data_IF_322564411516
#
_entry.id   IF_322564411516
#
_cell.length_a   1.000
_cell.length_b   1.000
_cell.length_c   1.000
_cell.angle_alpha   90.00
_cell.angle_beta   90.00
_cell.angle_gamma   90.00
#
_symmetry.space_group_name_H-M   'P 1'
#
loop_
_entity.id
_entity.type
_entity.pdbx_description
1 polymer ?
#
# COMPACT_ATOMS: atom_id res chain seq x y z
N UNK A 1 -12.68 11.44 1.95
CA UNK A 1 -11.36 10.58 0.69
C UNK A 1 -10.61 9.94 2.03
N UNK A 2 -10.71 8.19 2.02
CA UNK A 2 -10.11 7.79 2.58
C UNK A 2 -8.56 8.32 2.84
N UNK A 3 -7.99 8.56 4.31
CA UNK A 3 -6.38 8.41 4.59
C UNK A 3 -5.65 7.84 4.74
N UNK A 4 -6.26 6.48 4.72
CA UNK A 4 -5.34 4.71 4.76
C UNK A 4 -5.39 4.07 3.58
N UNK A 5 -4.87 3.77 3.40
CA UNK A 5 -4.77 2.37 2.47
C UNK A 5 -3.95 1.45 3.00
N UNK A 6 -4.45 -0.05 2.66
CA UNK A 6 -3.63 -1.14 2.73
C UNK A 6 -2.99 -1.39 1.17
N UNK A 7 -2.15 -2.16 1.94
CA UNK A 7 -1.04 -2.77 0.48
C UNK A 7 -0.44 -3.77 0.90
N UNK A 8 -1.16 -5.01 0.35
CA UNK A 8 -0.70 -6.53 0.76
C UNK A 8 0.30 -7.02 -0.57
N UNK A 9 1.40 -7.55 -0.79
CA UNK A 9 2.07 -8.22 -1.64
C UNK A 9 0.92 -9.77 -2.14
N UNK A 10 1.29 -10.18 -3.06
CA UNK A 10 0.98 -11.36 -3.35
C UNK A 10 1.72 -12.53 -3.34
N UNK A 11 1.45 -13.71 -3.83
CA UNK A 11 2.35 -14.50 -4.23
C UNK A 11 2.96 -14.63 -5.63
N UNK A 12 2.43 -14.21 -6.13
CA UNK A 12 2.76 -13.79 -7.86
C UNK A 12 3.43 -12.64 -8.05
N UNK A 13 3.73 -11.50 -7.58
CA UNK A 13 4.59 -10.73 -7.17
C UNK A 13 3.54 -9.39 -7.89
N UNK A 14 2.59 -9.48 -7.36
CA UNK A 14 1.43 -8.69 -8.11
C UNK A 14 0.97 -8.05 -6.53
N UNK A 15 -0.06 -6.87 -6.42
CA UNK A 15 -0.20 -6.51 -4.79
C UNK A 15 -2.01 -6.17 -5.10
N UNK A 16 -2.10 -6.51 -4.04
CA UNK A 16 -3.82 -6.36 -3.30
C UNK A 16 -3.67 -4.60 -2.64
N UNK A 17 -4.45 -3.71 -3.38
CA UNK A 17 -4.77 -2.69 -2.52
C UNK A 17 -6.16 -2.12 -2.33
N UNK A 18 -6.34 -1.62 -0.90
CA UNK A 18 -7.79 -1.56 -0.61
C UNK A 18 -7.88 -0.02 0.71
N UNK A 19 -8.53 1.26 0.14
CA UNK A 19 -9.16 1.98 1.02
C UNK A 19 -9.29 1.25 2.65
N UNK A 20 -8.87 1.82 3.68
CA UNK A 20 -9.33 1.47 4.95
C UNK A 20 -9.93 2.81 5.60
N UNK A 21 -10.85 1.91 6.91
CA UNK A 21 -11.70 2.86 7.19
C UNK A 21 -10.89 3.75 8.92
N UNK A 22 -11.31 4.18 9.89
CA UNK A 22 -10.51 4.69 10.73
C UNK A 22 -9.93 3.97 11.78
N UNK A 23 -10.85 2.36 11.67
CA UNK A 23 -10.60 1.55 12.76
C UNK A 23 -10.16 0.14 11.75
N UNK A 24 -9.36 0.47 10.35
CA UNK A 24 -8.93 -0.77 10.04
C UNK A 24 -9.56 -1.87 9.33
N UNK A 25 -11.04 -1.59 9.03
CA UNK A 25 -11.76 -2.00 8.62
C UNK A 25 -11.70 -1.89 6.62
N UNK A 26 -11.96 -2.25 5.85
CA UNK A 26 -12.43 -2.29 4.39
C UNK A 26 -12.80 -1.31 4.40
N UNK A 27 -12.68 -0.07 3.93
CA UNK A 27 -13.68 0.89 2.94
C UNK A 27 -13.88 1.19 1.84
N UNK A 28 -13.67 -0.14 1.02
CA UNK A 28 -13.81 0.01 -0.61
C UNK A 28 -13.10 -1.09 -1.36
N UNK A 29 -13.47 -1.55 -2.61
CA UNK A 29 -12.98 -2.65 -3.29
C UNK A 29 -11.66 -3.14 -2.79
N UNK A 30 -11.37 -4.08 -2.81
CA UNK A 30 -10.21 -5.16 -3.09
C UNK A 30 -9.28 -4.47 -4.45
N UNK A 31 -8.52 -3.68 -5.26
CA UNK A 31 -8.22 -3.63 -6.74
C UNK A 31 -6.67 -4.49 -6.38
N UNK A 32 -6.38 -4.90 -7.47
CA UNK A 32 -5.46 -5.95 -7.73
C UNK A 32 -4.03 -4.90 -8.87
N UNK A 33 -2.80 -4.73 -8.39
CA UNK A 33 -2.14 -4.02 -9.25
C UNK A 33 -0.70 -4.57 -9.56
N UNK A 34 0.35 -4.73 -9.98
CA UNK A 34 1.15 -5.19 -10.91
C UNK A 34 2.18 -5.34 -9.89
N UNK A 35 2.43 -4.76 -8.85
CA UNK A 35 2.85 -4.98 -7.41
C UNK A 35 3.07 -3.48 -6.67
N UNK A 36 3.52 -3.82 -5.75
CA UNK A 36 3.42 -2.54 -4.22
C UNK A 36 4.11 -1.44 -5.08
N UNK A 37 4.84 -1.56 -5.99
CA UNK A 37 5.30 0.06 -6.36
C UNK A 37 4.48 0.80 -7.12
N UNK A 38 3.46 0.02 -8.18
CA UNK A 38 2.49 0.63 -8.94
C UNK A 38 1.62 0.73 -8.04
N UNK A 39 0.79 -0.14 -6.75
CA UNK A 39 -0.10 0.41 -6.17
C UNK A 39 0.28 1.80 -5.78
N UNK A 40 1.37 2.18 -5.31
CA UNK A 40 1.64 3.26 -4.67
C UNK A 40 1.77 4.40 -5.30
N UNK A 41 2.29 4.29 -6.46
CA UNK A 41 2.61 5.52 -7.60
C UNK A 41 0.86 5.77 -8.02
N UNK A 42 0.50 4.98 -8.12
CA UNK A 42 -1.02 5.38 -9.15
C UNK A 42 -2.08 6.22 -7.59
N UNK A 43 -1.66 6.42 -6.57
CA UNK A 43 -1.77 6.94 -5.40
C UNK A 43 -1.56 7.79 -4.73
N UNK A 44 -1.10 9.02 -5.30
CA UNK A 44 -0.22 10.02 -5.01
C UNK A 44 -0.55 10.86 -3.58
N UNK A 45 -1.47 10.95 -3.54
CA UNK A 45 -2.49 11.94 -2.88
C UNK A 45 -2.93 10.76 -1.18
N UNK A 46 -2.19 9.50 -1.52
CA UNK A 46 -2.94 8.77 0.15
C UNK A 46 -1.53 9.42 0.70
N UNK A 47 -2.16 10.16 2.04
CA UNK A 47 -0.95 10.11 3.58
C UNK A 47 -1.11 9.38 4.00
N UNK A 48 -0.96 7.80 4.23
CA UNK A 48 -0.94 6.65 5.21
C UNK A 48 -0.62 5.74 4.51
N UNK A 49 -0.18 5.10 4.28
CA UNK A 49 -0.10 3.36 3.58
C UNK A 49 0.17 2.20 4.92
N UNK A 50 -0.82 1.53 4.79
CA UNK A 50 -0.40 0.19 5.66
C UNK A 50 -0.32 -1.00 4.71
N UNK A 51 0.98 -1.77 5.83
CA UNK A 51 1.13 -2.92 5.25
C UNK A 51 1.98 -4.32 6.47
N UNK A 52 1.60 -5.13 5.88
CA UNK A 52 1.82 -6.61 7.06
C UNK A 52 3.46 -6.74 7.33
N UNK A 53 4.17 -6.40 6.22
CA UNK A 53 5.73 -6.38 6.29
C UNK A 53 6.57 -5.57 5.55
N UNK A 54 6.96 -4.85 6.75
CA UNK A 54 7.99 -3.58 6.07
C UNK A 54 9.27 -3.73 4.93
N UNK A 55 9.86 -5.24 5.51
CA UNK A 55 10.83 -5.71 5.09
C UNK A 55 11.01 -5.94 3.11
N UNK A 56 9.40 -6.50 2.99
CA UNK A 56 8.96 -7.26 1.84
C UNK A 56 9.23 -5.68 1.02
N UNK A 57 8.32 -5.05 1.07
CA UNK A 57 7.50 -3.58 0.30
C UNK A 57 8.35 -2.50 0.55
N UNK A 58 9.04 -2.28 1.89
CA UNK A 58 9.81 -0.78 1.60
C UNK A 58 11.19 -0.79 1.03
N UNK A 59 11.81 -1.63 1.04
CA UNK A 59 12.95 -1.67 0.13
C UNK A 59 13.05 -1.82 -1.61
N UNK A 60 11.78 -2.25 -1.88
CA UNK A 60 11.47 -2.44 -3.09
C UNK A 60 10.98 -1.13 -3.73
N UNK A 61 10.03 -0.30 -2.80
CA UNK A 61 9.34 1.14 -3.06
C UNK A 61 11.01 2.11 -3.02
N UNK A 62 12.03 2.11 -2.07
CA UNK A 62 12.85 2.76 -2.50
C UNK A 62 13.84 2.35 -3.56
N UNK A 63 14.14 1.09 -3.71
CA UNK A 63 14.91 0.72 -5.14
C UNK A 63 13.98 1.33 -6.67
N UNK A 64 12.89 1.37 -6.34
CA UNK A 64 11.69 1.91 -7.61
C UNK A 64 11.73 3.51 -7.69
N UNK A 65 12.43 4.38 -6.09
CA UNK A 65 12.22 5.70 -6.43
C UNK A 65 11.39 6.15 -5.19
N UNK A 66 10.64 5.07 -5.24
CA UNK A 66 9.12 5.55 -4.83
C UNK A 66 9.07 5.68 -3.17
N UNK A 67 8.84 7.47 -2.65
CA UNK A 67 8.98 7.32 -1.16
C UNK A 67 7.51 7.47 -0.49
N UNK A 68 6.80 7.27 0.40
CA UNK A 68 6.24 7.38 1.45
C UNK A 68 6.07 8.24 2.45
N UNK A 69 5.24 9.12 2.84
CA UNK A 69 5.65 10.29 4.27
C UNK A 69 5.56 9.72 5.52
N UNK A 70 4.29 8.54 5.58
CA UNK A 70 3.87 8.47 6.84
C UNK A 70 3.90 6.61 6.40
N UNK A 71 4.79 5.94 7.09
CA UNK A 71 3.72 4.38 7.03
C UNK A 71 4.09 3.39 8.93
N UNK A 72 3.20 2.86 8.56
CA UNK A 72 3.42 2.59 9.74
C UNK A 72 2.91 0.80 9.25
N UNK A 73 4.05 0.00 10.17
CA UNK A 73 3.61 -1.37 9.97
C UNK A 73 2.97 -2.15 11.14
N UNK A 74 2.41 -2.83 10.78
CA UNK A 74 1.28 -3.87 12.12
C UNK A 74 1.42 -5.20 12.24
#
# INVERSE_FOLDING_TARGET
MSERWAVVETDDGGAEVAPLAADGSLAGPVVREAGPVEAVRSRPGVGRWVWRATAGIYPRLLAAGVRVERCYDV
#
